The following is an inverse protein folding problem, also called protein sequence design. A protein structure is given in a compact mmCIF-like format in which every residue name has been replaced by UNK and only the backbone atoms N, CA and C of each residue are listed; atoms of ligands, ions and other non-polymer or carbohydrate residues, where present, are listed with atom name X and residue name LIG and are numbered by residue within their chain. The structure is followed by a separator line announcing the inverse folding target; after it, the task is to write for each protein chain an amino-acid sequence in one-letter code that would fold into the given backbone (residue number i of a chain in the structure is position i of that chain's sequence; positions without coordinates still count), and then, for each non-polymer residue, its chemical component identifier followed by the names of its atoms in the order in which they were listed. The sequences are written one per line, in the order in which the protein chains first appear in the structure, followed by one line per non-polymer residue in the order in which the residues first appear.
data_IF_603042089365
#
_entry.id   IF_603042089365
#
_cell.length_a   1.000
_cell.length_b   1.000
_cell.length_c   1.000
_cell.angle_alpha   90.00
_cell.angle_beta   90.00
_cell.angle_gamma   90.00
#
_symmetry.space_group_name_H-M   'P 1'
#
loop_
_entity.id
_entity.type
_entity.pdbx_description
1 polymer ?
#
# COMPACT_ATOMS: atom_id res chain seq x y z
N UNK A 1 -29.58 -7.78 25.90
CA UNK A 1 -29.49 -6.69 24.94
C UNK A 1 -29.25 -5.15 25.77
N UNK A 2 -28.54 -4.77 25.80
CA UNK A 2 -27.68 -3.21 25.90
C UNK A 2 -26.91 -3.14 25.06
N UNK A 3 -27.14 -2.11 24.17
CA UNK A 3 -25.92 -1.21 23.27
C UNK A 3 -25.77 -0.14 24.20
N UNK A 4 -24.83 -0.07 25.11
CA UNK A 4 -24.82 1.12 25.66
C UNK A 4 -23.99 2.19 25.51
N UNK A 5 -23.26 2.53 24.15
CA UNK A 5 -22.59 2.96 23.46
C UNK A 5 -23.10 3.48 22.52
N UNK A 6 -23.63 4.53 21.86
CA UNK A 6 -24.15 5.29 20.61
C UNK A 6 -23.06 5.06 19.84
N UNK A 7 -24.00 4.43 18.79
CA UNK A 7 -22.98 3.91 17.54
C UNK A 7 -22.30 5.54 16.80
N UNK A 8 -21.29 5.60 16.92
CA UNK A 8 -20.47 6.77 16.57
C UNK A 8 -21.12 7.28 15.35
N UNK A 9 -21.51 8.91 15.12
CA UNK A 9 -21.98 9.07 14.58
C UNK A 9 -21.73 9.00 13.04
N UNK A 10 -22.46 9.47 11.93
CA UNK A 10 -22.06 9.18 10.74
C UNK A 10 -21.20 9.88 10.22
N UNK A 11 -20.83 11.14 11.03
CA UNK A 11 -20.13 12.52 10.62
C UNK A 11 -18.71 11.95 11.08
N UNK A 12 -18.99 11.00 12.46
CA UNK A 12 -17.21 11.05 12.74
C UNK A 12 -16.66 9.36 12.49
N UNK A 13 -17.35 8.66 11.72
CA UNK A 13 -16.65 7.62 10.69
C UNK A 13 -16.56 8.21 9.65
N UNK A 14 -17.07 8.95 8.56
CA UNK A 14 -16.57 9.59 7.58
C UNK A 14 -15.47 10.62 7.73
N UNK A 15 -15.47 11.79 8.82
CA UNK A 15 -14.26 12.08 8.97
C UNK A 15 -13.09 11.30 9.64
N UNK A 16 -13.06 9.89 10.07
CA UNK A 16 -11.64 9.02 10.15
C UNK A 16 -11.91 8.46 9.35
N UNK A 17 -12.16 8.30 8.34
CA UNK A 17 -12.09 7.49 6.88
C UNK A 17 -11.20 8.93 5.82
N UNK A 18 -11.72 9.83 6.11
CA UNK A 18 -10.86 11.10 4.98
C UNK A 18 -9.18 11.33 5.88
N UNK A 19 -9.61 11.22 7.50
CA UNK A 19 -8.57 11.40 8.13
C UNK A 19 -7.00 10.45 7.76
N UNK A 20 -8.11 9.02 7.28
CA UNK A 20 -7.16 8.08 6.64
C UNK A 20 -6.77 7.87 5.51
N UNK A 21 -7.27 8.12 4.72
CA UNK A 21 -6.78 8.44 2.93
C UNK A 21 -5.92 9.40 3.17
N UNK A 22 -6.18 10.69 3.69
CA UNK A 22 -5.32 12.03 3.48
C UNK A 22 -4.19 11.63 4.39
N UNK A 23 -3.92 11.01 5.68
CA UNK A 23 -2.79 10.73 5.96
C UNK A 23 -1.92 9.67 5.27
N UNK A 24 -2.16 8.37 4.88
CA UNK A 24 -1.82 7.29 3.94
C UNK A 24 -1.47 7.94 2.71
N UNK A 25 -2.09 8.90 1.93
CA UNK A 25 -1.40 9.97 1.08
C UNK A 25 -0.57 10.41 1.16
N UNK A 26 -0.10 11.07 2.21
CA UNK A 26 0.92 12.11 3.22
C UNK A 26 2.09 11.03 3.47
N UNK A 27 1.58 9.72 3.78
CA UNK A 27 2.87 9.12 4.03
C UNK A 27 3.17 8.29 2.86
N UNK A 28 2.76 8.10 1.84
CA UNK A 28 3.82 7.50 0.65
C UNK A 28 4.12 8.45 0.07
N UNK A 29 3.66 9.86 -0.11
CA UNK A 29 4.58 10.86 -0.69
C UNK A 29 5.59 11.40 0.26
N UNK A 30 5.55 11.13 2.22
CA UNK A 30 7.18 11.18 2.69
C UNK A 30 8.17 9.85 2.25
N UNK A 31 7.31 8.71 2.41
CA UNK A 31 8.27 7.24 2.14
C UNK A 31 8.95 7.30 0.40
N UNK A 32 8.30 8.21 -0.29
CA UNK A 32 8.55 8.63 -1.80
C UNK A 32 10.35 9.25 -1.61
N UNK A 33 10.51 9.80 -0.08
CA UNK A 33 11.54 10.89 -0.04
C UNK A 33 12.57 9.69 0.48
N UNK A 34 12.31 8.68 1.09
CA UNK A 34 13.32 7.77 1.68
C UNK A 34 13.92 6.92 0.37
N UNK A 35 14.90 7.51 -0.20
CA UNK A 35 15.25 6.46 -1.72
C UNK A 35 16.35 5.86 -2.00
N UNK A 36 16.70 5.19 -2.50
CA UNK A 36 18.24 4.79 -3.23
C UNK A 36 18.04 4.86 -4.69
N UNK A 37 19.03 5.17 -5.24
CA UNK A 37 18.68 5.34 -7.02
C UNK A 37 19.86 3.99 -7.32
N UNK A 38 18.85 3.02 -7.75
CA UNK A 38 19.47 1.55 -8.31
C UNK A 38 18.89 1.55 -9.80
N UNK A 39 19.50 2.57 -10.44
CA UNK A 39 19.49 2.07 -11.82
C UNK A 39 17.75 3.40 -12.66
N UNK A 40 17.43 2.28 -13.27
CA UNK A 40 16.56 3.21 -14.03
C UNK A 40 15.26 3.57 -12.89
N UNK A 41 14.35 2.81 -12.04
CA UNK A 41 13.96 2.33 -10.84
C UNK A 41 14.57 2.91 -9.57
N UNK A 42 14.30 4.15 -8.98
CA UNK A 42 15.01 3.69 -7.70
C UNK A 42 14.43 3.26 -6.59
N UNK A 43 15.09 2.69 -5.78
CA UNK A 43 14.46 1.98 -4.33
C UNK A 43 13.76 2.75 -3.57
N UNK A 44 12.76 2.78 -3.22
CA UNK A 44 11.84 3.09 -1.87
C UNK A 44 11.15 2.60 -0.98
N UNK A 45 10.43 3.40 0.21
CA UNK A 45 10.07 2.99 0.95
C UNK A 45 8.27 3.04 0.75
N UNK A 46 7.92 3.43 -0.65
CA UNK A 46 6.72 3.33 -0.82
C UNK A 46 5.53 2.12 -0.93
N UNK A 47 6.99 0.49 -1.28
CA UNK A 47 5.97 -0.68 -1.59
C UNK A 47 5.35 -0.17 0.14
N UNK A 48 5.85 -0.03 0.85
CA UNK A 48 5.58 -0.44 2.39
C UNK A 48 3.90 -0.37 3.02
N UNK A 49 4.74 1.13 2.54
CA UNK A 49 3.07 2.43 2.57
C UNK A 49 1.86 1.84 1.92
N UNK A 50 2.27 1.54 0.53
CA UNK A 50 1.20 1.32 -0.31
C UNK A 50 0.16 -0.10 0.58
N UNK A 51 1.19 -0.95 0.82
CA UNK A 51 0.52 -2.29 1.55
C UNK A 51 0.12 -2.13 2.72
N UNK A 52 0.36 -1.47 3.80
CA UNK A 52 0.22 -1.05 4.36
C UNK A 52 -1.21 0.05 4.52
N UNK A 53 -1.14 0.78 3.71
CA UNK A 53 -2.86 1.75 3.29
C UNK A 53 -4.10 0.43 3.18
N UNK A 54 -3.80 -0.57 1.93
CA UNK A 54 -4.56 -1.66 1.79
C UNK A 54 -4.65 -2.39 3.48
N UNK A 55 -4.24 -3.01 4.06
CA UNK A 55 -3.87 -4.01 5.20
C UNK A 55 -4.79 -3.26 6.37
N UNK A 56 -4.60 -1.86 6.30
CA UNK A 56 -5.16 -0.85 7.79
C UNK A 56 -6.47 -0.30 7.54
N UNK A 57 -6.92 0.13 6.08
CA UNK A 57 -7.68 0.89 5.49
C UNK A 57 -8.86 0.45 4.96
N UNK A 58 -8.49 -0.76 4.59
CA UNK A 58 -8.98 -1.97 3.44
C UNK A 58 -9.27 -1.15 2.00
N UNK A 59 -10.15 -2.08 1.40
CA UNK A 59 -9.55 -1.95 -0.46
C UNK A 59 -10.34 -0.77 -0.97
N UNK A 60 -11.22 0.01 -0.11
CA UNK A 60 -11.75 1.12 -1.04
C UNK A 60 -10.89 2.08 -0.86
N UNK A 61 -10.90 2.52 0.75
CA UNK A 61 -10.19 3.94 1.21
C UNK A 61 -8.45 3.56 1.27
N UNK A 62 -7.53 2.17 1.08
CA UNK A 62 -6.73 2.23 0.66
C UNK A 62 -6.46 2.60 -1.22
N UNK A 63 -7.10 1.84 -1.78
CA UNK A 63 -7.14 2.53 -2.75
C UNK A 63 -7.35 3.57 -3.15
N UNK A 64 -8.14 4.52 -2.62
CA UNK A 64 -8.59 6.02 -2.42
C UNK A 64 -7.35 6.43 -2.32
N UNK A 65 -6.58 6.21 -0.98
CA UNK A 65 -5.53 7.03 -1.05
C UNK A 65 -4.51 7.14 -1.85
N UNK A 66 -4.06 6.03 -2.68
CA UNK A 66 -3.31 5.81 -3.79
C UNK A 66 -3.60 6.64 -4.93
N UNK A 67 -4.96 6.62 -5.28
CA UNK A 67 -5.47 7.64 -6.11
C UNK A 67 -4.93 9.12 -6.00
N UNK A 68 -5.25 9.29 -4.87
CA UNK A 68 -5.24 10.64 -4.34
C UNK A 68 -3.59 11.49 -4.60
N UNK A 69 -2.79 9.85 -4.13
CA UNK A 69 -1.48 10.44 -4.31
C UNK A 69 -0.97 10.15 -5.63
N UNK A 70 -1.88 9.30 -6.73
CA UNK A 70 -1.00 9.76 -7.78
C UNK A 70 -1.76 11.35 -8.46
N UNK A 71 -2.90 11.42 -8.52
CA UNK A 71 -3.83 12.56 -8.82
C UNK A 71 -2.98 13.70 -8.42
N UNK A 72 -2.33 14.19 -7.05
CA UNK A 72 -1.49 15.04 -6.71
C UNK A 72 -0.16 14.95 -7.40
N UNK A 73 0.21 13.92 -8.07
CA UNK A 73 1.46 13.89 -9.16
C UNK A 73 1.06 14.14 -10.06
N UNK A 74 -0.09 13.94 -10.74
CA UNK A 74 -0.27 14.23 -12.19
C UNK A 74 -1.11 15.80 -12.34
N UNK A 75 -1.28 16.77 -10.88
CA UNK A 75 -1.69 18.21 -11.56
C UNK A 75 -0.23 18.55 -10.75
N UNK A 76 0.90 17.50 -10.90
CA UNK A 76 2.65 18.20 -11.19
C UNK A 76 3.18 18.46 -9.33
N UNK A 77 2.27 18.36 -8.71
CA UNK A 77 3.01 18.11 -7.03
C UNK A 77 4.54 17.37 -6.94
N UNK A 78 5.34 17.63 -6.66
CA UNK A 78 6.75 16.75 -6.29
C UNK A 78 6.74 15.35 -5.69
N UNK A 79 5.53 15.33 -5.42
CA UNK A 79 5.64 14.27 -4.26
C UNK A 79 6.13 12.67 -5.00
N UNK A 80 6.27 12.33 -6.07
CA UNK A 80 7.17 10.96 -6.93
C UNK A 80 8.25 11.41 -5.99
N UNK A 81 9.09 9.82 -6.12
CA UNK A 81 10.73 9.63 -5.71
C UNK A 81 11.48 10.45 -6.33
N UNK A 82 11.51 11.28 -7.28
CA UNK A 82 12.54 11.97 -7.82
C UNK A 82 12.39 13.57 -8.06
N UNK A 83 10.95 13.67 -7.80
CA UNK A 83 9.76 15.17 -7.33
C UNK A 83 9.71 15.97 -8.82
N UNK A 84 9.61 14.89 -9.84
CA UNK A 84 9.30 15.26 -11.53
C UNK A 84 7.83 15.69 -11.99
N UNK A 85 6.85 15.39 -10.47
CA UNK A 85 5.55 15.84 -10.63
C UNK A 85 4.54 14.90 -11.73
N UNK A 86 4.33 15.56 -12.63
CA UNK A 86 3.28 14.95 -13.54
C UNK A 86 4.28 14.57 -14.83
N UNK A 87 5.80 14.79 -14.87
CA UNK A 87 6.16 13.92 -16.33
C UNK A 87 6.77 12.48 -15.61
N UNK A 88 6.54 11.96 -13.69
CA UNK A 88 6.65 10.84 -13.26
C UNK A 88 5.97 10.00 -13.65
N UNK A 89 4.56 10.61 -13.64
CA UNK A 89 3.49 9.23 -14.98
C UNK A 89 3.93 8.77 -15.98
N UNK A 90 4.64 9.78 -17.17
CA UNK A 90 4.89 9.35 -18.34
C UNK A 90 6.67 8.99 -18.26
N UNK A 91 7.27 8.87 -17.11
CA UNK A 91 8.38 8.12 -16.83
C UNK A 91 8.38 6.86 -16.95
N UNK A 92 9.58 6.26 -16.87
CA UNK A 92 9.88 4.74 -16.47
C UNK A 92 9.24 4.25 -15.31
N UNK A 93 9.09 5.15 -14.10
CA UNK A 93 8.11 4.92 -12.86
C UNK A 93 6.97 4.92 -12.98
N UNK A 94 5.73 5.46 -14.32
CA UNK A 94 4.68 5.68 -14.25
C UNK A 94 3.70 4.30 -13.91
N UNK A 95 4.30 3.31 -14.22
CA UNK A 95 3.30 2.02 -14.22
C UNK A 95 3.40 1.53 -13.03
N UNK A 96 4.70 1.99 -11.87
CA UNK A 96 4.73 1.83 -10.80
C UNK A 96 3.75 2.34 -9.83
N UNK A 97 3.43 3.57 -10.40
CA UNK A 97 2.36 4.93 -9.54
C UNK A 97 1.39 4.00 -9.76
N UNK A 98 0.47 3.58 -11.32
CA UNK A 98 -0.58 2.94 -11.66
C UNK A 98 -0.59 1.54 -10.60
N UNK A 99 0.37 0.54 -10.32
CA UNK A 99 0.53 -0.64 -9.24
C UNK A 99 0.59 -0.47 -8.10
N UNK A 100 0.55 1.08 -7.54
CA UNK A 100 0.58 1.08 -5.92
C UNK A 100 -1.35 1.48 -5.99
N UNK A 101 -1.99 2.28 -7.00
CA UNK A 101 -3.24 2.05 -6.51
C UNK A 101 -3.92 0.64 -6.95
N UNK A 102 -3.60 -0.36 -7.60
CA UNK A 102 -3.98 -1.57 -7.79
C UNK A 102 -3.58 -2.53 -6.55
N UNK A 103 -2.21 -2.39 -6.10
CA UNK A 103 -1.93 -2.90 -4.86
C UNK A 103 -2.30 -2.93 -3.73
N UNK A 104 -2.84 -1.56 -3.82
CA UNK A 104 -3.49 -1.06 -2.36
C UNK A 104 -4.72 -1.84 -2.07
N UNK A 105 -5.90 -1.84 -3.21
CA UNK A 105 -6.56 -2.16 -3.48
C UNK A 105 -6.76 -3.82 -3.43
N UNK A 106 -6.24 -4.58 -4.17
CA UNK A 106 -6.50 -5.83 -3.99
C UNK A 106 -5.95 -6.27 -2.58
N UNK A 107 -4.90 -5.82 -2.09
CA UNK A 107 -4.09 -6.26 -0.72
C UNK A 107 -4.98 -5.68 0.43
N UNK A 108 -5.59 -4.80 0.49
CA UNK A 108 -7.44 -4.72 0.77
C UNK A 108 -8.16 -5.64 1.24
N UNK A 109 -8.43 -6.10 -0.41
CA UNK A 109 -9.34 -6.91 -0.36
C UNK A 109 -8.97 -8.36 0.35
N UNK A 110 -7.90 -8.18 0.24
CA UNK A 110 -7.67 -9.98 0.76
C UNK A 110 -7.69 -10.12 2.26
N UNK A 111 -7.31 -8.50 2.41
CA UNK A 111 -6.93 -8.98 3.98
C UNK A 111 -8.37 -8.58 4.65
N UNK A 112 -9.21 -8.05 4.02
CA UNK A 112 -10.78 -7.98 4.58
C UNK A 112 -11.34 -9.69 4.18
N UNK A 113 -11.15 -10.46 3.69
CA UNK A 113 -11.34 -11.40 3.10
C UNK A 113 -10.58 -12.59 4.28
N UNK A 114 -9.53 -12.40 4.37
CA UNK A 114 -8.76 -12.84 6.04
C UNK A 114 -9.53 -12.43 7.12
N UNK A 115 -10.19 -11.51 7.63
CA UNK A 115 -10.95 -10.63 8.56
C UNK A 115 -12.29 -11.39 8.60
N UNK A 116 -13.30 -11.57 7.30
CA UNK A 116 -14.43 -11.99 7.43
C UNK A 116 -14.63 -13.53 7.72
N UNK A 117 -13.37 -14.89 7.86
CA UNK A 117 -13.44 -16.06 8.90
C UNK A 117 -14.29 -15.83 9.92
N UNK A 118 -14.89 -16.96 9.65
CA UNK A 118 -16.03 -16.82 10.94
C UNK A 118 -15.34 -17.00 12.23
N UNK A 119 -13.81 -18.16 12.19
CA UNK A 119 -13.01 -18.32 13.37
C UNK A 119 -11.85 -17.06 13.25
N UNK A 120 -11.62 -16.59 13.96
CA UNK A 120 -10.14 -15.65 13.74
C UNK A 120 -9.23 -16.90 13.46
N UNK A 121 -8.08 -15.99 12.99
CA UNK A 121 -6.82 -16.83 12.66
C UNK A 121 -6.12 -16.42 14.21
N UNK A 122 -5.37 -17.36 14.23
CA UNK A 122 -4.17 -17.23 15.41
C UNK A 122 -3.20 -15.91 15.03
N UNK A 123 -2.67 -15.76 15.96
CA UNK A 123 -1.30 -14.39 15.38
C UNK A 123 -0.36 -14.92 14.49
N UNK A 124 0.00 -15.84 14.41
CA UNK A 124 1.18 -16.34 13.32
C UNK A 124 0.39 -17.04 12.11
N UNK A 125 -1.46 -17.50 12.10
CA UNK A 125 -1.47 -17.41 11.06
C UNK A 125 -1.92 -16.36 10.27
N UNK A 126 -2.52 -15.76 11.13
CA UNK A 126 -2.83 -14.07 10.92
C UNK A 126 -1.86 -13.20 10.03
N UNK A 127 -0.61 -13.62 10.46
CA UNK A 127 0.85 -12.27 10.34
C UNK A 127 0.88 -12.92 8.91
N UNK A 128 1.08 -14.74 8.67
CA UNK A 128 1.46 -15.70 7.31
C UNK A 128 0.34 -15.06 6.43
N UNK A 129 -0.82 -15.08 6.69
CA UNK A 129 -1.98 -14.56 5.50
C UNK A 129 -1.85 -13.37 4.83
N UNK A 130 -1.70 -12.30 5.81
CA UNK A 130 -1.35 -10.82 5.40
C UNK A 130 -0.25 -10.59 4.77
N UNK A 131 1.03 -11.57 5.21
CA UNK A 131 2.34 -11.36 4.52
C UNK A 131 2.10 -11.65 2.80
N UNK A 132 1.67 -12.80 2.70
CA UNK A 132 1.05 -13.55 1.43
C UNK A 132 0.74 -12.99 0.91
N UNK A 133 -0.62 -11.73 1.31
CA UNK A 133 -1.37 -10.46 0.57
C UNK A 133 -0.43 -9.88 0.33
N UNK A 134 0.32 -9.61 1.01
CA UNK A 134 1.98 -8.82 0.85
C UNK A 134 2.29 -8.55 -0.48
N UNK A 135 2.67 -9.81 -0.37
CA UNK A 135 3.48 -10.54 -1.57
C UNK A 135 2.50 -10.19 -2.86
N UNK A 136 1.32 -10.75 -2.93
CA UNK A 136 0.54 -10.45 -3.95
C UNK A 136 0.85 -9.16 -4.47
N UNK A 137 0.27 -8.15 -3.37
CA UNK A 137 0.11 -6.70 -3.64
C UNK A 137 2.03 -6.29 -4.48
N UNK A 138 2.67 -6.79 -3.83
CA UNK A 138 4.13 -6.67 -4.39
C UNK A 138 4.58 -7.10 -5.78
N UNK A 139 3.60 -8.33 -6.36
CA UNK A 139 3.79 -9.16 -7.68
C UNK A 139 3.02 -7.84 -8.82
N UNK A 140 1.64 -7.18 -7.95
CA UNK A 140 0.90 -6.15 -8.43
C UNK A 140 1.79 -4.88 -9.14
N UNK A 141 2.41 -4.46 -8.08
CA UNK A 141 3.32 -3.44 -8.68
C UNK A 141 4.01 -3.53 -9.62
N UNK A 142 4.59 -4.88 -9.63
CA UNK A 142 5.78 -5.75 -10.77
C UNK A 142 5.56 -5.79 -12.26
N UNK A 143 3.87 -6.33 -11.68
CA UNK A 143 3.26 -6.29 -13.47
C UNK A 143 3.11 -4.93 -13.93
N UNK A 144 2.34 -4.24 -12.81
CA UNK A 144 2.33 -2.74 -14.06
C UNK A 144 3.29 -2.24 -13.99
N UNK A 145 4.76 -2.28 -13.25
CA UNK A 145 5.54 -1.14 -13.05
C UNK A 145 6.60 -2.01 -14.81
N UNK A 146 7.20 -3.34 -14.61
CA UNK A 146 7.61 -3.36 -15.55
C UNK A 146 7.18 -3.62 -17.06
N UNK A 147 5.88 -4.02 -16.90
CA UNK A 147 5.22 -4.20 -18.43
C UNK A 147 5.43 -2.40 -19.06
N UNK A 148 5.23 -1.76 -18.20
CA UNK A 148 5.21 0.00 -18.65
C UNK A 148 6.93 0.00 -19.11
N UNK A 149 7.76 -0.28 -18.01
CA UNK A 149 9.29 -0.43 -17.80
C UNK A 149 9.57 -0.62 -19.45
N UNK A 150 9.14 -2.18 -19.67
CA UNK A 150 9.18 -2.54 -21.26
C UNK A 150 8.63 -1.42 -22.24
N UNK A 151 7.55 -1.07 -21.90
CA UNK A 151 6.85 -0.35 -23.23
C UNK A 151 8.17 1.12 -23.59
N UNK A 152 8.04 1.62 -22.52
CA UNK A 152 8.55 3.07 -21.96
C UNK A 152 10.33 2.32 -22.86
N UNK A 153 10.75 1.75 -22.52
CA UNK A 153 12.33 1.66 -23.04
C UNK A 153 12.90 1.18 -24.36
N UNK A 154 11.75 0.21 -24.59
CA UNK A 154 11.77 -0.11 -25.61
C UNK A 154 12.25 -1.68 -25.96
N UNK A 155 13.17 -2.21 -24.28
CA UNK A 155 14.10 -3.31 -24.37
C UNK A 155 12.83 -4.15 -24.37
N UNK A 156 13.50 -5.67 -24.26
CA UNK A 156 12.86 -7.16 -24.08
C UNK A 156 12.37 -7.05 -22.56
N UNK A 157 11.23 -8.04 -22.29
CA UNK A 157 10.96 -7.90 -20.76
C UNK A 157 11.97 -8.62 -20.06
N UNK A 158 12.66 -9.13 -20.24
CA UNK A 158 13.97 -9.97 -19.32
C UNK A 158 14.39 -8.94 -19.22
N UNK A 159 15.32 -7.62 -19.19
CA UNK A 159 16.06 -6.64 -19.01
C UNK A 159 14.87 -5.49 -18.08
N UNK A 160 14.09 -5.32 -18.58
CA UNK A 160 12.82 -4.58 -17.77
C UNK A 160 12.76 -5.15 -16.10
N UNK A 161 12.74 -6.35 -16.00
CA UNK A 161 12.45 -7.22 -15.52
C UNK A 161 13.82 -6.95 -13.81
N UNK A 162 14.78 -7.25 -14.92
CA UNK A 162 16.18 -7.68 -14.47
C UNK A 162 16.93 -6.37 -13.57
N UNK A 163 16.32 -4.96 -14.15
CA UNK A 163 16.28 -3.86 -13.37
C UNK A 163 15.07 -3.21 -12.70
N UNK A 164 14.00 -3.32 -13.26
CA UNK A 164 12.57 -3.07 -12.58
C UNK A 164 12.35 -3.43 -11.49
N UNK A 165 12.38 -5.09 -11.07
CA UNK A 165 11.60 -6.21 -10.39
C UNK A 165 13.03 -6.80 -9.50
N UNK A 166 13.88 -7.53 -10.04
CA UNK A 166 14.46 -8.52 -9.48
C UNK A 166 15.41 -7.98 -8.61
N UNK A 167 16.23 -6.49 -8.57
CA UNK A 167 16.93 -6.01 -7.22
C UNK A 167 16.00 -5.94 -5.97
N UNK A 168 14.56 -5.48 -6.02
CA UNK A 168 13.73 -5.06 -5.22
C UNK A 168 12.72 -6.51 -4.44
N UNK A 169 12.82 -7.58 -5.22
CA UNK A 169 12.39 -8.90 -4.50
C UNK A 169 12.56 -9.29 -3.09
N UNK A 170 14.00 -9.79 -2.71
CA UNK A 170 14.32 -9.62 -1.29
C UNK A 170 13.91 -8.45 -0.32
N UNK A 171 14.19 -7.24 -0.66
CA UNK A 171 13.90 -6.22 0.12
C UNK A 171 12.18 -5.67 0.51
N UNK A 172 11.57 -5.95 -0.98
CA UNK A 172 10.01 -5.53 -0.74
C UNK A 172 9.19 -7.03 -0.26
N UNK A 173 9.65 -8.36 -0.19
CA UNK A 173 9.00 -9.19 0.63
C UNK A 173 9.20 -9.06 2.34
N UNK A 174 10.56 -8.22 2.59
CA UNK A 174 10.85 -7.59 3.80
C UNK A 174 9.55 -6.54 4.33
N UNK A 175 9.59 -5.83 3.61
CA UNK A 175 8.59 -4.56 3.85
C UNK A 175 6.82 -5.47 3.69
N UNK A 176 7.00 -6.11 3.30
CA UNK A 176 5.59 -6.69 3.22
C UNK A 176 5.68 -7.83 4.33
N UNK A 177 6.60 -8.73 4.80
CA UNK A 177 6.39 -8.79 6.31
C UNK A 177 6.05 -7.55 7.28
N UNK A 178 6.93 -6.43 7.02
CA UNK A 178 6.55 -5.48 8.44
C UNK A 178 5.22 -4.61 8.04
N UNK A 179 4.52 -4.89 7.43
CA UNK A 179 3.40 -4.15 6.76
C UNK A 179 2.31 -5.23 7.76
N UNK A 180 2.62 -6.52 7.42
CA UNK A 180 1.93 -7.55 8.16
C UNK A 180 1.87 -7.21 9.20
N UNK A 181 3.17 -7.44 10.00
CA UNK A 181 3.58 -6.96 11.55
C UNK A 181 3.30 -5.38 12.12
N UNK A 182 3.13 -4.65 11.27
CA UNK A 182 2.52 -3.56 12.03
C UNK A 182 0.84 -3.37 12.13
N UNK A 183 0.65 -4.14 10.67
CA UNK A 183 -1.12 -4.56 11.05
C UNK A 183 -1.75 -5.09 12.25
N UNK A 184 -0.92 -6.07 12.29
CA UNK A 184 -1.47 -6.92 13.84
C UNK A 184 -1.44 -5.91 15.15
N UNK A 185 0.08 -5.19 15.09
CA UNK A 185 0.40 -4.41 16.70
C UNK A 185 -0.75 -3.71 16.75
N UNK A 186 -1.22 -3.11 15.30
CA UNK A 186 -2.18 -1.77 15.10
C UNK A 186 -3.37 -2.40 16.00
N UNK A 187 -3.89 -3.72 15.42
CA UNK A 187 -5.01 -4.48 15.52
C UNK A 187 -5.35 -4.99 16.88
N UNK A 188 -4.06 -5.39 17.69
CA UNK A 188 -4.12 -5.76 18.96
C UNK A 188 -4.27 -4.63 19.68
N UNK A 189 -3.49 -3.83 19.59
CA UNK A 189 -3.38 -2.48 20.63
C UNK A 189 -5.15 -2.04 20.92
N UNK A 190 -6.05 -1.33 18.88
CA UNK A 190 -7.07 -1.33 19.53
C UNK A 190 -8.05 -2.11 19.94
N UNK A 191 -7.91 -3.67 19.70
CA UNK A 191 -8.73 -4.41 20.19
C UNK A 191 -8.61 -4.48 22.19
N UNK A 192 -7.55 -4.19 22.46
CA UNK A 192 -7.33 -3.93 24.01
C UNK A 192 -7.62 -2.83 24.16
N UNK A 193 -7.83 -1.88 23.98
CA UNK A 193 -8.51 -0.47 24.14
C UNK A 193 -9.79 -0.92 24.30
N UNK A 194 -10.70 -1.33 23.79
CA UNK A 194 -11.98 -1.94 23.31
C UNK A 194 -12.77 -2.74 24.06
N UNK A 195 -11.38 -3.23 24.96
CA UNK A 195 -11.64 -4.22 26.24
C UNK A 195 -11.46 -3.43 27.71
N UNK A 196 -11.19 -2.86 27.41
CA UNK A 196 -10.65 -1.69 29.09
C UNK A 196 -11.95 -0.96 28.92
N UNK A 197 -13.27 -0.43 27.96
CA UNK A 197 -13.90 0.25 28.05
C UNK A 197 -15.15 -0.21 28.22
N UNK A 198 -15.28 -1.64 28.49
CA UNK A 198 -16.69 -2.58 28.56
C UNK A 198 -16.85 -3.38 29.84
#
# INVERSE_FOLDING_TARGET
MLRTFPAPSQMAERTWRLVGIVGFTLLVALAAKIRIEIGTVPFTMQPLVVLLAGMVLGWRDGLLSLLAYVALIALGLPLDARGLGTAAIFGPTGGYLIGFVAAAGVVGFLTELIESQKRKPSLNRALGLRWLAGLVGVAVIYLFGVMHLTLYTGNDFGAAWATGAAPFLVPDAIKALLAAGLTESIRMTLNRQNQKER
#
